data_IF_677363297381
#
_entry.id   IF_677363297381
#
_cell.length_a   1.000
_cell.length_b   1.000
_cell.length_c   1.000
_cell.angle_alpha   90.00
_cell.angle_beta   90.00
_cell.angle_gamma   90.00
#
_symmetry.space_group_name_H-M   'P 1'
#
loop_
_entity.id
_entity.type
_entity.pdbx_description
1 polymer ?
#
# COMPACT_ATOMS: atom_id res chain seq x y z
N UNK A 1 22.23 11.76 -13.71
CA UNK A 1 21.05 11.24 -12.51
C UNK A 1 20.24 12.45 -12.31
N UNK A 2 19.11 12.89 -12.01
CA UNK A 2 17.90 13.64 -11.63
C UNK A 2 18.23 13.22 -9.97
N UNK A 3 18.40 13.96 -9.51
CA UNK A 3 18.17 14.16 -7.71
C UNK A 3 16.64 14.11 -7.69
N UNK A 4 16.24 13.25 -6.82
CA UNK A 4 14.43 13.33 -6.78
C UNK A 4 14.36 14.86 -5.77
N UNK A 5 13.95 15.86 -5.93
CA UNK A 5 13.37 16.49 -5.10
C UNK A 5 12.55 16.17 -3.66
N UNK A 6 13.40 15.86 -2.65
CA UNK A 6 12.28 15.52 -1.69
C UNK A 6 11.64 16.73 -1.23
N UNK A 7 10.54 16.38 -0.25
CA UNK A 7 9.46 17.45 0.36
C UNK A 7 10.31 17.61 2.12
N UNK A 8 10.50 18.65 2.32
CA UNK A 8 10.81 19.52 3.49
C UNK A 8 9.84 19.02 4.45
N UNK A 9 9.52 17.92 4.90
CA UNK A 9 8.16 17.89 5.76
C UNK A 9 7.80 18.72 7.00
N UNK A 10 8.69 19.45 7.48
CA UNK A 10 8.96 20.43 8.81
C UNK A 10 8.55 21.77 7.80
N UNK A 11 8.06 22.20 6.57
CA UNK A 11 7.37 23.11 5.80
C UNK A 11 6.00 22.62 5.04
N UNK A 12 6.19 21.43 4.56
CA UNK A 12 5.40 20.53 3.68
C UNK A 12 3.58 20.85 4.72
N UNK A 13 2.61 21.09 3.82
CA UNK A 13 1.58 21.46 4.28
C UNK A 13 0.34 19.72 3.88
N UNK A 14 -0.29 19.43 4.60
CA UNK A 14 -0.80 18.30 4.65
C UNK A 14 -2.46 18.75 4.07
N UNK A 15 -2.59 18.29 2.68
CA UNK A 15 -4.03 18.57 2.16
C UNK A 15 -5.24 17.52 1.98
N UNK A 16 -6.17 17.97 1.64
CA UNK A 16 -6.93 17.26 1.38
C UNK A 16 -7.23 16.64 0.06
N UNK A 17 -7.84 15.19 0.07
CA UNK A 17 -7.78 13.88 -1.02
C UNK A 17 -9.46 13.41 -1.03
N UNK A 18 -9.47 12.88 -2.55
CA UNK A 18 -10.61 11.75 -2.13
C UNK A 18 -10.12 10.53 -3.27
N UNK A 19 -10.47 9.86 -2.88
CA UNK A 19 -10.58 8.79 -3.12
C UNK A 19 -11.04 7.60 -4.20
N UNK A 20 -10.31 7.88 -5.42
CA UNK A 20 -11.11 7.53 -6.67
C UNK A 20 -10.84 6.33 -7.60
N UNK A 21 -9.94 5.57 -7.41
CA UNK A 21 -9.88 3.98 -7.47
C UNK A 21 -8.67 3.55 -6.48
N UNK A 22 -9.27 2.56 -5.98
CA UNK A 22 -7.86 1.95 -4.72
C UNK A 22 -8.74 0.53 -4.36
N UNK A 23 -8.39 -0.14 -5.83
CA UNK A 23 -8.59 -2.08 -6.06
C UNK A 23 -7.79 -2.76 -5.53
N UNK A 24 -8.59 -3.66 -4.54
CA UNK A 24 -7.83 -5.10 -4.35
C UNK A 24 -7.12 -5.41 -5.16
N UNK A 25 -5.50 -5.88 -4.94
CA UNK A 25 -4.52 -6.76 -5.88
C UNK A 25 -5.10 -7.86 -5.12
N UNK A 26 -5.39 -9.14 -6.17
CA UNK A 26 -5.19 -10.35 -5.89
C UNK A 26 -4.07 -11.37 -6.67
N UNK A 27 -3.73 -12.22 -5.45
CA UNK A 27 -3.10 -13.54 -5.86
C UNK A 27 -3.43 -14.48 -5.61
N UNK A 28 -3.28 -15.47 -6.24
CA UNK A 28 -3.12 -17.23 -5.62
C UNK A 28 -2.26 -17.67 -5.35
N UNK A 29 -2.10 -18.70 -4.10
CA UNK A 29 -0.72 -19.12 -3.72
C UNK A 29 -0.87 -20.39 -4.11
N UNK A 30 0.17 -21.36 -4.27
CA UNK A 30 0.11 -22.42 -4.55
C UNK A 30 -0.64 -23.63 -3.70
N UNK A 31 -0.83 -23.39 -2.26
CA UNK A 31 -1.85 -24.04 -1.06
C UNK A 31 -3.08 -24.07 -1.23
N UNK A 32 -3.84 -23.01 -2.52
CA UNK A 32 -4.91 -22.75 -3.02
C UNK A 32 -5.89 -21.44 -2.15
N UNK A 33 -4.54 -21.06 -1.13
CA UNK A 33 -5.07 -19.28 -0.44
C UNK A 33 -4.90 -18.28 -1.53
N UNK A 34 -5.88 -17.40 -1.21
CA UNK A 34 -6.48 -16.05 -2.22
C UNK A 34 -5.59 -14.78 -1.15
N UNK A 35 -4.99 -14.26 -1.39
CA UNK A 35 -3.73 -12.92 -1.07
C UNK A 35 -4.29 -11.85 -1.75
N UNK A 36 -5.17 -10.70 -0.59
CA UNK A 36 -5.92 -9.86 -0.99
C UNK A 36 -4.43 -8.68 -0.56
N UNK A 37 -4.07 -7.51 -1.88
CA UNK A 37 -3.16 -6.81 -0.53
C UNK A 37 -3.64 -5.40 -1.30
N UNK A 38 -3.79 -4.41 -0.55
CA UNK A 38 -3.79 -3.00 -0.61
C UNK A 38 -3.40 -2.36 -0.18
N UNK A 39 -2.75 -1.24 -0.76
CA UNK A 39 -1.89 -0.03 -0.54
C UNK A 39 -2.80 1.17 -0.34
N UNK A 40 -2.95 1.56 1.12
CA UNK A 40 -3.97 2.93 0.96
C UNK A 40 -3.33 4.08 1.54
N UNK A 41 -3.22 5.26 0.70
CA UNK A 41 -2.69 6.31 1.18
C UNK A 41 -3.37 6.82 2.32
N UNK A 42 -2.50 7.28 3.70
CA UNK A 42 -3.56 7.78 4.89
C UNK A 42 -3.13 9.26 4.68
N UNK A 43 -1.99 10.25 4.16
CA UNK A 43 -1.67 11.12 4.14
C UNK A 43 -0.89 11.52 3.22
N UNK A 44 -1.54 13.00 2.42
CA UNK A 44 -1.04 13.80 1.00
C UNK A 44 -0.05 14.90 1.95
N UNK A 45 0.82 15.66 1.34
CA UNK A 45 1.43 16.64 1.61
C UNK A 45 2.59 17.64 0.47
N UNK A 46 2.19 18.39 0.66
CA UNK A 46 2.40 19.62 -0.72
C UNK A 46 3.46 19.98 -0.18
N UNK A 47 4.69 20.41 -0.34
CA UNK A 47 5.88 20.95 -0.64
C UNK A 47 5.96 22.16 -0.73
N UNK A 48 6.73 23.72 -0.52
CA UNK A 48 7.11 24.74 -1.33
C UNK A 48 7.53 24.63 -2.51
N UNK A 49 8.63 23.59 -2.68
CA UNK A 49 9.01 23.56 -3.95
C UNK A 49 8.40 22.94 -5.06
N UNK A 50 9.16 23.57 -6.02
CA UNK A 50 8.56 23.03 -7.26
C UNK A 50 10.13 22.15 -7.90
N UNK A 51 9.60 21.04 -8.63
CA UNK A 51 10.83 20.50 -9.77
C UNK A 51 10.66 21.17 -10.94
N UNK A 52 11.94 21.14 -11.54
CA UNK A 52 12.52 21.80 -12.54
C UNK A 52 11.37 22.14 -13.69
N UNK A 53 10.37 21.27 -13.80
CA UNK A 53 9.25 21.54 -14.59
C UNK A 53 8.14 22.37 -14.17
N UNK A 54 8.40 22.82 -12.93
CA UNK A 54 7.50 23.73 -12.72
C UNK A 54 6.07 23.40 -12.08
N UNK A 55 6.32 21.95 -11.76
CA UNK A 55 5.01 21.19 -10.91
C UNK A 55 5.25 21.02 -9.51
N UNK A 56 4.53 21.02 -8.49
CA UNK A 56 4.45 20.98 -7.43
C UNK A 56 4.94 19.65 -6.43
N UNK A 57 5.85 19.76 -5.64
CA UNK A 57 6.42 18.36 -5.34
C UNK A 57 5.46 18.07 -4.06
N UNK A 58 5.13 17.06 -4.10
CA UNK A 58 4.05 16.10 -3.34
C UNK A 58 5.12 14.95 -2.41
N UNK A 59 4.82 14.47 -1.11
CA UNK A 59 5.10 13.18 0.03
C UNK A 59 4.11 12.85 0.68
N UNK A 60 4.04 11.62 0.76
CA UNK A 60 2.60 11.22 1.10
C UNK A 60 2.78 9.40 2.18
N UNK A 61 2.07 9.48 2.64
CA UNK A 61 2.05 8.65 3.96
C UNK A 61 1.53 7.39 3.70
N UNK A 62 1.45 6.06 3.81
CA UNK A 62 0.88 5.04 2.72
C UNK A 62 1.06 3.24 4.11
N UNK A 63 -0.32 3.08 3.83
CA UNK A 63 -0.19 1.62 4.39
C UNK A 63 -0.29 0.57 3.92
N UNK A 64 0.12 -0.94 3.77
CA UNK A 64 -0.44 -1.95 3.47
C UNK A 64 -0.74 -3.01 3.82
N UNK A 65 -2.52 -3.03 3.66
CA UNK A 65 -3.50 -3.77 4.11
C UNK A 65 -3.11 -5.29 3.73
N UNK A 66 -3.44 -6.42 4.30
CA UNK A 66 -3.19 -7.74 3.75
C UNK A 66 -4.53 -8.68 4.49
N UNK A 67 -5.01 -8.97 3.04
CA UNK A 67 -6.10 -10.05 4.04
C UNK A 67 -6.07 -11.59 3.18
N UNK A 68 -6.23 -12.75 3.52
CA UNK A 68 -6.38 -13.82 3.23
C UNK A 68 -7.60 -14.60 3.38
N UNK A 69 -7.86 -15.41 2.14
CA UNK A 69 -8.98 -16.59 2.35
C UNK A 69 -7.93 -17.89 2.25
N UNK A 70 -8.11 -18.52 3.22
CA UNK A 70 -6.94 -19.82 3.47
C UNK A 70 -8.38 -21.03 3.37
N UNK A 71 -8.02 -21.85 2.64
CA UNK A 71 -9.23 -23.24 2.44
C UNK A 71 -9.32 -23.70 4.27
N UNK A 72 -10.58 -24.43 4.22
CA UNK A 72 -10.62 -24.74 5.47
C UNK A 72 -9.75 -25.95 6.08
N UNK A 73 -9.09 -26.80 5.28
CA UNK A 73 -7.87 -27.50 5.70
C UNK A 73 -6.91 -27.05 6.27
N UNK A 74 -6.46 -26.15 5.69
CA UNK A 74 -5.04 -25.73 6.10
C UNK A 74 -5.20 -24.54 7.59
N UNK A 75 -6.77 -23.77 7.71
CA UNK A 75 -6.70 -23.34 9.05
C UNK A 75 -6.11 -23.62 10.44
N UNK A 76 -5.26 -23.49 11.02
CA UNK A 76 -5.35 -23.86 12.75
C UNK A 76 -5.87 -23.68 13.54
N UNK A 77 -5.84 -23.96 14.50
CA UNK A 77 -6.57 -22.84 15.67
C UNK A 77 -5.89 -22.07 16.38
N UNK A 78 -7.09 -21.23 16.37
CA UNK A 78 -7.07 -19.67 16.98
C UNK A 78 -5.71 -19.94 18.26
N UNK A 79 -4.76 -19.17 17.94
CA UNK A 79 -4.10 -18.54 19.30
C UNK A 79 -4.59 -18.05 20.43
N UNK A 80 -4.45 -17.82 21.63
CA UNK A 80 -4.76 -17.02 22.90
C UNK A 80 -3.64 -17.11 23.55
N UNK A 81 -3.12 -15.62 23.41
CA UNK A 81 -3.71 -14.48 22.72
C UNK A 81 -3.18 -14.93 21.25
N UNK A 82 -3.44 -14.10 20.28
CA UNK A 82 -3.31 -13.83 19.41
C UNK A 82 -1.76 -13.38 18.90
N UNK A 83 -0.89 -13.98 17.87
CA UNK A 83 0.23 -13.61 17.73
C UNK A 83 0.42 -12.33 17.55
N UNK A 84 1.34 -11.68 18.39
CA UNK A 84 1.46 -10.44 18.02
C UNK A 84 2.82 -10.40 17.20
N UNK A 85 2.37 -10.02 16.20
CA UNK A 85 3.53 -10.29 15.14
C UNK A 85 5.23 -9.78 15.02
N UNK A 86 5.83 -9.81 15.63
CA UNK A 86 6.90 -9.09 16.14
C UNK A 86 8.47 -9.65 16.13
N UNK A 87 8.29 -11.20 15.66
CA UNK A 87 9.40 -11.93 15.16
C UNK A 87 8.87 -13.20 14.14
N UNK A 88 9.55 -13.06 13.01
CA UNK A 88 9.10 -13.73 12.00
C UNK A 88 9.81 -15.35 12.72
N UNK A 89 10.67 -15.85 13.03
CA UNK A 89 11.19 -16.33 12.99
C UNK A 89 10.93 -17.39 14.57
N UNK A 90 10.00 -16.25 14.85
CA UNK A 90 9.17 -17.25 16.13
C UNK A 90 7.66 -18.19 15.28
N UNK A 91 7.67 -18.02 13.84
CA UNK A 91 6.43 -18.83 13.35
C UNK A 91 7.20 -19.68 12.13
N UNK A 92 6.33 -20.79 12.16
CA UNK A 92 6.75 -21.74 11.62
C UNK A 92 6.34 -20.95 9.88
N UNK A 93 7.34 -20.57 9.21
CA UNK A 93 6.92 -19.85 8.00
C UNK A 93 7.12 -20.92 6.50
N UNK A 94 6.85 -20.86 5.80
CA UNK A 94 6.73 -22.06 4.36
C UNK A 94 6.76 -20.91 3.36
N UNK A 95 7.76 -20.66 2.61
CA UNK A 95 7.96 -20.07 1.38
C UNK A 95 6.83 -21.05 0.28
N UNK A 96 6.07 -19.88 -0.09
CA UNK A 96 4.71 -20.56 -1.34
C UNK A 96 4.99 -19.48 -2.39
N UNK A 97 4.66 -19.94 -3.69
CA UNK A 97 4.68 -19.86 -4.77
C UNK A 97 3.70 -18.96 -4.87
N UNK A 98 3.41 -17.69 -5.89
CA UNK A 98 2.20 -17.36 -6.08
C UNK A 98 1.97 -16.49 -7.47
N UNK A 99 0.89 -16.60 -8.02
CA UNK A 99 0.40 -15.62 -9.70
C UNK A 99 -0.88 -14.87 -8.87
N UNK A 100 -0.84 -13.68 -9.99
CA UNK A 100 -1.20 -12.75 -10.09
C UNK A 100 -2.88 -12.72 -10.23
N UNK A 101 -4.05 -12.84 -10.02
CA UNK A 101 -5.31 -13.15 -10.30
C UNK A 101 -5.57 -11.22 -11.16
N UNK A 102 -5.64 -11.25 -12.19
CA UNK A 102 -6.17 -10.51 -13.15
C UNK A 102 -4.94 -9.53 -12.90
N UNK A 103 -5.54 -8.26 -14.21
CA UNK A 103 -4.56 -6.89 -14.45
C UNK A 103 -4.41 -6.23 -13.01
N UNK A 104 -3.28 -6.02 -12.80
CA UNK A 104 -3.29 -4.49 -12.00
C UNK A 104 -3.34 -3.38 -12.60
N UNK A 105 -4.14 -2.42 -11.50
CA UNK A 105 -4.73 -1.01 -11.25
C UNK A 105 -4.37 -0.32 -10.76
N UNK A 106 -4.32 0.79 -11.21
CA UNK A 106 -3.83 2.06 -10.72
C UNK A 106 -4.49 2.20 -9.44
N UNK A 107 -3.79 2.72 -8.01
CA UNK A 107 -4.38 3.73 -7.09
C UNK A 107 -4.70 4.97 -7.41
N UNK A 108 -5.89 5.35 -7.33
CA UNK A 108 -6.42 6.94 -7.76
C UNK A 108 -7.04 8.16 -7.08
N UNK A 109 -6.04 9.18 -6.54
CA UNK A 109 -6.43 9.69 -5.82
C UNK A 109 -6.66 11.09 -6.51
N UNK A 110 -7.93 11.95 -5.69
CA UNK A 110 -8.02 13.74 -6.34
C UNK A 110 -7.82 14.24 -5.11
N UNK A 111 -6.71 15.11 -5.24
CA UNK A 111 -6.14 16.34 -4.41
C UNK A 111 -6.71 17.55 -4.49
N UNK A 112 -7.29 17.84 -3.49
CA UNK A 112 -7.90 19.41 -3.43
C UNK A 112 -7.65 20.40 -4.15
N UNK A 113 -6.10 20.21 -4.62
CA UNK A 113 -5.99 21.45 -5.71
C UNK A 113 -5.51 21.13 -7.19
N UNK A 114 -6.60 20.02 -7.18
CA UNK A 114 -7.17 19.61 -8.67
C UNK A 114 -5.84 18.77 -9.07
N UNK A 115 -4.30 18.47 -8.40
CA UNK A 115 -3.87 17.11 -8.74
C UNK A 115 -4.36 15.87 -8.91
N UNK A 116 -3.98 14.74 -9.99
CA UNK A 116 -4.05 13.48 -9.50
C UNK A 116 -3.12 12.44 -9.12
N UNK A 117 -2.84 12.07 -7.74
CA UNK A 117 -2.08 11.30 -7.53
C UNK A 117 -2.45 9.37 -8.04
N UNK A 118 -1.33 9.14 -8.38
CA UNK A 118 -1.42 7.46 -8.83
C UNK A 118 0.16 6.68 -8.45
N UNK A 119 -1.01 5.72 -7.66
CA UNK A 119 0.04 4.93 -6.72
C UNK A 119 -0.10 3.02 -7.20
N UNK A 120 1.01 2.56 -6.83
CA UNK A 120 0.81 1.30 -7.09
C UNK A 120 2.06 0.71 -6.28
#
# INVERSE_FOLDING_TARGET
MVAQVQVDLTKANAIEFTTRDEPWIKYKLDDGTLLFGRLVIAKIFRGEEYDPAGQPVYAWSSQNLFATIVPKPLRGTPTNPPPTALDPNTTNTTQVDFERVGPERWNVYEISDGSVLRAK
#
